data_IF_581111952015
#
_entry.id   IF_581111952015
#
_cell.length_a   1.000
_cell.length_b   1.000
_cell.length_c   1.000
_cell.angle_alpha   90.00
_cell.angle_beta   90.00
_cell.angle_gamma   90.00
#
_symmetry.space_group_name_H-M   'P 1'
#
loop_
_entity.id
_entity.type
_entity.pdbx_description
1 polymer ?
#
# COMPACT_ATOMS: atom_id res chain seq x y z
N UNK A 1 -15.50 22.76 1.95
CA UNK A 1 -15.52 21.12 1.90
C UNK A 1 -16.28 20.89 3.52
N UNK A 2 -17.07 20.65 4.41
CA UNK A 2 -17.32 20.16 5.38
C UNK A 2 -16.03 19.63 6.09
N UNK A 3 -15.77 19.66 7.16
CA UNK A 3 -14.35 18.71 8.33
C UNK A 3 -14.90 17.52 8.22
N UNK A 4 -16.49 16.97 7.84
CA UNK A 4 -16.67 15.46 8.04
C UNK A 4 -16.81 15.24 6.64
N UNK A 5 -17.14 16.11 5.99
CA UNK A 5 -16.57 15.34 3.87
C UNK A 5 -15.28 15.41 3.83
N UNK A 6 -14.54 16.25 4.68
CA UNK A 6 -12.76 15.90 4.39
C UNK A 6 -12.22 14.93 5.27
N UNK A 7 -13.07 14.25 6.43
CA UNK A 7 -12.37 13.17 7.14
C UNK A 7 -13.06 11.58 6.20
N UNK A 8 -14.43 12.32 6.26
CA UNK A 8 -14.89 10.73 4.75
C UNK A 8 -13.94 10.57 3.55
N UNK A 9 -13.77 11.58 2.79
CA UNK A 9 -12.87 11.46 1.60
C UNK A 9 -11.40 10.69 2.00
N UNK A 10 -10.74 11.60 3.15
CA UNK A 10 -9.28 10.77 3.62
C UNK A 10 -9.73 9.25 3.57
N UNK A 11 -10.61 8.28 4.19
CA UNK A 11 -11.33 7.52 4.47
C UNK A 11 -10.95 6.78 3.52
N UNK A 12 -11.38 7.04 2.38
CA UNK A 12 -12.02 6.83 1.17
C UNK A 12 -10.45 6.74 0.26
N UNK A 13 -9.41 7.64 0.30
CA UNK A 13 -8.27 7.58 -0.57
C UNK A 13 -7.68 6.27 0.66
N UNK A 14 -7.56 6.40 1.96
CA UNK A 14 -6.63 5.23 2.80
C UNK A 14 -7.03 3.68 2.24
N UNK A 15 -8.62 3.54 2.05
CA UNK A 15 -9.30 1.99 1.87
C UNK A 15 -8.47 1.99 0.29
N UNK A 16 -8.59 3.52 -0.78
CA UNK A 16 -8.12 3.03 -2.25
C UNK A 16 -6.81 2.86 -2.04
N UNK A 17 -5.51 3.05 -1.25
CA UNK A 17 -4.35 2.99 -1.18
C UNK A 17 -4.02 1.21 -0.85
N UNK A 18 -4.61 1.06 0.21
CA UNK A 18 -4.60 -0.22 0.78
C UNK A 18 -5.18 -1.36 -0.44
N UNK A 19 -5.91 -1.36 -1.22
CA UNK A 19 -6.52 -1.93 -2.33
C UNK A 19 -5.61 -2.14 -2.98
N UNK A 20 -5.05 -0.88 -3.38
CA UNK A 20 -3.88 -0.62 -4.34
C UNK A 20 -2.77 -1.45 -3.84
N UNK A 21 -2.25 -1.58 -2.73
CA UNK A 21 -1.49 -2.10 -2.23
C UNK A 21 -1.54 -3.84 -1.81
N UNK A 22 -3.19 -4.50 -1.85
CA UNK A 22 -2.82 -5.98 -1.75
C UNK A 22 -2.96 -6.26 -3.62
N UNK A 23 -3.06 -5.42 -4.22
CA UNK A 23 -3.98 -5.97 -5.67
C UNK A 23 -1.88 -6.19 -6.54
N UNK A 24 -0.95 -5.33 -5.68
CA UNK A 24 0.26 -5.37 -5.87
C UNK A 24 0.79 -6.52 -5.88
N UNK A 25 0.59 -6.87 -4.49
CA UNK A 25 0.78 -8.19 -4.01
C UNK A 25 0.43 -9.27 -4.13
N UNK A 26 -0.96 -9.39 -4.97
CA UNK A 26 -1.46 -10.36 -5.75
C UNK A 26 -0.94 -10.69 -6.87
N UNK A 27 -0.34 -9.98 -7.50
CA UNK A 27 0.43 -9.81 -9.16
C UNK A 27 0.75 -11.30 -9.67
N UNK A 28 0.66 -12.10 -10.62
CA UNK A 28 0.99 -13.07 -10.53
C UNK A 28 2.53 -13.35 -10.90
N UNK A 29 3.16 -12.18 -11.39
CA UNK A 29 4.85 -11.76 -11.52
C UNK A 29 5.52 -11.77 -10.15
N UNK A 30 4.88 -11.99 -9.30
CA UNK A 30 5.51 -12.60 -8.05
C UNK A 30 5.85 -14.43 -7.57
N UNK A 31 5.22 -14.76 -8.39
CA UNK A 31 5.14 -16.36 -8.43
C UNK A 31 6.35 -16.78 -9.42
N UNK A 32 6.99 -15.88 -10.38
CA UNK A 32 7.58 -16.39 -11.20
C UNK A 32 8.66 -16.71 -10.60
N UNK A 33 9.34 -16.06 -9.58
CA UNK A 33 10.32 -16.72 -9.09
C UNK A 33 10.30 -18.11 -8.88
N UNK A 34 9.28 -18.73 -8.58
CA UNK A 34 8.97 -20.06 -7.89
C UNK A 34 9.05 -21.05 -8.91
N UNK A 35 9.50 -20.37 -10.78
CA UNK A 35 9.45 -21.14 -11.31
C UNK A 35 11.13 -21.06 -12.18
N UNK A 36 11.70 -19.86 -12.03
CA UNK A 36 13.14 -20.16 -12.16
C UNK A 36 14.20 -21.12 -11.74
N UNK A 37 13.88 -22.46 -11.70
CA UNK A 37 15.05 -23.06 -10.70
C UNK A 37 15.93 -23.54 -11.40
N UNK A 38 16.88 -23.79 -10.35
CA UNK A 38 18.27 -24.60 -11.08
C UNK A 38 17.76 -25.53 -12.22
N UNK A 39 17.09 -26.44 -12.11
CA UNK A 39 16.74 -27.52 -12.99
C UNK A 39 16.31 -27.10 -14.36
N UNK A 40 16.02 -25.93 -14.49
CA UNK A 40 15.55 -24.98 -15.72
C UNK A 40 16.18 -24.23 -16.53
N UNK A 41 16.93 -23.31 -15.40
CA UNK A 41 17.64 -21.76 -15.86
C UNK A 41 18.79 -22.18 -15.26
N UNK A 42 20.01 -22.33 -15.76
CA UNK A 42 21.20 -22.48 -15.68
C UNK A 42 22.47 -21.66 -16.60
N UNK A 43 23.38 -21.36 -16.21
CA UNK A 43 24.25 -19.65 -17.08
C UNK A 43 23.87 -18.34 -16.35
N UNK A 44 25.11 -17.73 -17.21
CA UNK A 44 25.25 -15.92 -16.14
C UNK A 44 23.76 -15.33 -16.97
N UNK A 45 23.47 -15.81 -17.60
CA UNK A 45 21.62 -14.70 -18.46
C UNK A 45 21.04 -15.10 -17.60
N UNK A 46 20.25 -15.83 -17.07
CA UNK A 46 19.26 -16.51 -15.94
C UNK A 46 19.73 -15.88 -14.81
N UNK A 47 20.85 -16.25 -14.00
CA UNK A 47 20.73 -15.70 -12.81
C UNK A 47 20.98 -14.15 -12.84
N UNK A 48 20.89 -13.53 -14.10
CA UNK A 48 21.17 -11.69 -14.51
C UNK A 48 19.59 -11.78 -14.14
N UNK A 49 18.62 -12.47 -15.01
CA UNK A 49 16.91 -12.32 -14.62
C UNK A 49 16.72 -12.80 -13.23
N UNK A 50 17.49 -13.41 -12.63
CA UNK A 50 16.49 -14.04 -11.56
C UNK A 50 17.13 -12.75 -10.11
N UNK A 51 18.43 -11.98 -10.44
CA UNK A 51 18.64 -11.01 -9.62
C UNK A 51 17.67 -10.19 -9.86
N UNK A 52 17.22 -9.48 -11.40
CA UNK A 52 16.14 -8.45 -11.30
C UNK A 52 14.82 -8.64 -11.01
N UNK A 53 14.47 -9.67 -10.86
CA UNK A 53 13.39 -10.30 -10.65
C UNK A 53 12.82 -10.10 -8.84
N UNK A 54 14.32 -10.57 -8.88
CA UNK A 54 14.19 -9.99 -6.57
C UNK A 54 14.41 -8.80 -6.42
N UNK A 55 14.93 -7.96 -7.30
CA UNK A 55 15.38 -6.43 -6.62
C UNK A 55 13.98 -5.53 -7.24
N UNK A 56 13.33 -6.51 -8.45
CA UNK A 56 11.78 -5.69 -8.82
C UNK A 56 11.32 -6.02 -7.61
N UNK A 57 11.04 -7.62 -6.69
CA UNK A 57 9.94 -7.77 -5.94
C UNK A 57 10.14 -7.31 -4.46
N UNK A 58 11.61 -6.65 -4.32
CA UNK A 58 11.60 -6.06 -3.35
C UNK A 58 11.02 -4.83 -3.44
N UNK A 59 11.18 -4.28 -4.39
CA UNK A 59 10.72 -2.78 -4.77
C UNK A 59 9.38 -2.47 -4.85
N UNK A 60 8.56 -3.47 -5.31
CA UNK A 60 7.18 -3.83 -5.22
C UNK A 60 6.58 -3.72 -3.65
N UNK A 61 7.26 -4.26 -2.78
CA UNK A 61 6.61 -4.66 -1.65
C UNK A 61 7.20 -3.27 -0.40
N UNK A 62 8.24 -3.07 -1.18
CA UNK A 62 8.54 -1.65 -0.46
C UNK A 62 7.59 -0.61 -0.58
N UNK A 63 7.38 -0.52 -2.02
CA UNK A 63 6.17 0.48 -2.68
C UNK A 63 4.83 0.35 -2.17
N UNK A 64 4.19 -1.30 -1.56
CA UNK A 64 3.17 -1.52 -1.24
C UNK A 64 2.79 -1.02 0.68
N UNK A 65 4.14 -1.43 1.11
CA UNK A 65 4.37 -0.54 2.37
C UNK A 65 4.42 0.61 2.08
N UNK A 66 4.89 1.55 1.62
CA UNK A 66 4.28 2.79 1.62
C UNK A 66 3.47 3.33 1.59
N UNK A 67 2.32 2.72 0.41
CA UNK A 67 1.19 3.01 0.55
C UNK A 67 0.20 2.52 1.73
N UNK A 68 0.28 1.68 2.39
CA UNK A 68 -0.16 1.23 3.59
C UNK A 68 0.43 1.98 4.93
N UNK A 69 1.70 2.60 5.07
CA UNK A 69 1.69 3.82 5.89
C UNK A 69 0.79 5.31 5.37
N UNK A 70 1.12 5.46 4.49
CA UNK A 70 0.40 6.95 3.95
C UNK A 70 -1.09 6.46 4.40
N UNK A 71 -1.86 5.13 3.87
CA UNK A 71 -3.26 4.87 3.98
C UNK A 71 -3.61 5.08 5.84
N UNK A 72 -2.49 4.50 6.81
CA UNK A 72 -2.45 4.81 8.06
C UNK A 72 -2.54 5.99 8.58
N UNK A 73 -1.53 7.12 7.78
CA UNK A 73 -1.47 8.69 8.15
C UNK A 73 -3.00 9.12 7.79
N UNK A 74 -3.72 8.84 6.41
CA UNK A 74 -5.03 9.09 6.39
C UNK A 74 -6.14 9.13 7.17
N UNK A 75 -6.43 7.87 7.93
CA UNK A 75 -6.96 7.23 8.87
C UNK A 75 -7.25 8.12 10.27
N UNK A 76 -5.99 8.23 10.69
CA UNK A 76 -5.26 8.62 11.51
C UNK A 76 -5.50 10.41 11.72
N UNK A 77 -4.94 11.32 10.52
CA UNK A 77 -6.08 12.31 10.22
C UNK A 77 -7.59 12.38 10.50
N UNK A 78 -8.39 11.29 9.51
CA UNK A 78 -9.47 11.52 9.39
C UNK A 78 -10.00 11.89 11.24
N UNK A 79 -9.35 10.79 11.82
CA UNK A 79 -10.28 10.53 13.03
C UNK A 79 -9.90 11.78 14.08
N UNK A 80 -8.77 12.46 13.43
CA UNK A 80 -8.02 13.91 14.46
C UNK A 80 -9.35 14.57 14.27
N UNK A 81 -9.53 15.13 12.89
CA UNK A 81 -10.95 15.40 12.13
C UNK A 81 -11.92 15.78 13.25
N UNK A 82 -12.26 14.04 13.17
CA UNK A 82 -13.64 14.19 13.96
C UNK A 82 -13.80 13.95 15.34
N UNK A 83 -12.76 13.98 15.98
CA UNK A 83 -12.51 14.28 17.57
C UNK A 83 -12.49 15.96 17.36
N UNK A 84 -12.12 16.94 17.01
CA UNK A 84 -12.23 18.04 16.64
C UNK A 84 -13.67 18.64 16.81
N UNK A 85 -14.29 18.20 15.36
CA UNK A 85 -15.48 18.73 15.01
C UNK A 85 -16.48 18.15 16.54
N UNK A 86 -16.32 16.35 17.25
CA UNK A 86 -16.94 16.59 18.47
C UNK A 86 -16.57 17.01 19.59
N UNK A 87 -15.77 18.14 19.71
CA UNK A 87 -15.41 18.65 20.89
C UNK A 87 -15.85 20.18 20.17
N UNK A 88 -15.83 20.50 19.10
CA UNK A 88 -16.60 21.73 18.98
C UNK A 88 -18.22 21.82 18.97
N UNK A 89 -18.96 20.70 18.76
CA UNK A 89 -20.35 20.38 19.00
C UNK A 89 -20.43 20.39 20.53
N UNK A 90 -19.54 19.80 21.42
CA UNK A 90 -19.93 19.88 22.86
C UNK A 90 -19.85 20.98 23.36
N UNK A 91 -18.74 22.03 22.92
CA UNK A 91 -19.01 23.08 24.00
C UNK A 91 -19.82 24.29 22.95
N UNK A 92 -20.70 24.28 22.16
CA UNK A 92 -21.53 25.16 21.41
C UNK A 92 -23.05 25.06 21.78
N UNK A 93 -23.39 23.75 22.10
CA UNK A 93 -24.33 23.22 22.63
C UNK A 93 -24.81 23.15 24.06
#
# INVERSE_FOLDING_TARGET
MSPTARAAQLRRRAQHLRTLASEMESTPALSLGQHAGEETWCGSRPELCRSALKANHQRLHASADSLREQAYLFVRHANEIEIEVRRALAIGG
#
